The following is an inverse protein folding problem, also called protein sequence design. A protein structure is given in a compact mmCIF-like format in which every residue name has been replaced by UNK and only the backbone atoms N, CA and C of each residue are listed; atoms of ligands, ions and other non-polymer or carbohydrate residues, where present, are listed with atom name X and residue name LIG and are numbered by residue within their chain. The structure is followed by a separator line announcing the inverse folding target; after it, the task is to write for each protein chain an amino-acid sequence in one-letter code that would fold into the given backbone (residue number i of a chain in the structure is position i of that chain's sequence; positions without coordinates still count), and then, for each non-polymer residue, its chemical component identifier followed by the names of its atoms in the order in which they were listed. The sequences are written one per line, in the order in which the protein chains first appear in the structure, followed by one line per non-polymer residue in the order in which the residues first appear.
data_IF_101272751128
#
_entry.id   IF_101272751128
#
_cell.length_a   1.000
_cell.length_b   1.000
_cell.length_c   1.000
_cell.angle_alpha   90.00
_cell.angle_beta   90.00
_cell.angle_gamma   90.00
#
_symmetry.space_group_name_H-M   'P 1'
#
loop_
_entity.id
_entity.type
_entity.pdbx_description
1 polymer ?
#
# COMPACT_ATOMS: atom_id res chain seq x y z
N UNK A 1 -2.67 -14.15 10.47
CA UNK A 1 -2.59 -13.71 9.20
C UNK A 1 -2.40 -12.13 9.07
N UNK A 2 -1.75 -11.51 8.22
CA UNK A 2 -2.00 -10.20 8.35
C UNK A 2 -2.59 -9.24 6.82
N UNK A 3 -3.14 -8.05 6.70
CA UNK A 3 -3.33 -7.54 5.57
C UNK A 3 -2.33 -6.31 5.58
N UNK A 4 -2.20 -6.37 3.81
CA UNK A 4 -1.05 -5.02 3.75
C UNK A 4 -1.35 -4.49 2.52
N UNK A 5 -1.70 -2.76 2.41
CA UNK A 5 -2.44 -2.28 1.76
C UNK A 5 -0.90 -1.27 1.50
N UNK A 6 -0.52 -1.44 -0.23
CA UNK A 6 0.46 -0.48 -0.36
C UNK A 6 0.19 0.43 -1.35
N UNK A 7 1.22 1.67 -1.35
CA UNK A 7 1.00 2.75 -2.57
C UNK A 7 2.03 3.13 -3.17
N UNK A 8 2.39 3.16 -4.42
CA UNK A 8 3.21 3.93 -4.99
C UNK A 8 3.05 5.29 -5.76
N UNK A 9 2.63 5.66 -4.63
CA UNK A 9 1.85 7.65 -5.12
C UNK A 9 2.48 8.46 -6.40
N UNK A 10 1.78 8.91 -6.97
CA UNK A 10 2.73 9.81 -8.16
C UNK A 10 1.43 10.52 -9.25
N UNK A 11 1.94 10.67 -10.48
CA UNK A 11 0.71 10.94 -11.76
C UNK A 11 -0.07 10.06 -11.60
N UNK A 12 0.47 9.26 -11.54
CA UNK A 12 -0.24 8.02 -11.79
C UNK A 12 0.08 7.12 -10.71
N UNK A 13 -0.63 6.90 -9.27
CA UNK A 13 -0.33 6.16 -8.62
C UNK A 13 -0.77 4.59 -8.29
N UNK A 14 0.03 4.10 -8.30
CA UNK A 14 -0.29 2.56 -8.17
C UNK A 14 -0.79 2.04 -6.60
N UNK A 15 -1.13 1.09 -6.34
CA UNK A 15 -1.51 0.67 -5.25
C UNK A 15 -2.06 -1.08 -5.39
N UNK A 16 -1.08 -1.79 -4.68
CA UNK A 16 -1.64 -3.50 -4.75
C UNK A 16 -1.62 -3.55 -2.71
N UNK A 17 -2.86 -4.80 -2.93
CA UNK A 17 -3.38 -5.06 -1.20
C UNK A 17 -3.71 -6.32 -1.33
N UNK A 18 -3.85 -6.69 -0.19
CA UNK A 18 -4.24 -8.55 -0.35
C UNK A 18 -4.07 -8.89 1.61
N UNK A 19 -3.90 -10.04 1.86
CA UNK A 19 -4.58 -10.45 2.73
C UNK A 19 -3.73 -12.26 2.67
N UNK A 20 -2.47 -11.96 3.89
CA UNK A 20 -1.06 -12.96 4.00
C UNK A 20 -1.20 -13.74 5.03
N UNK A 21 -1.19 -14.78 5.08
CA UNK A 21 -0.65 -16.25 6.21
C UNK A 21 1.38 -15.62 6.28
N UNK A 22 1.49 -15.11 7.42
CA UNK A 22 2.71 -15.15 8.01
C UNK A 22 3.16 -16.28 8.47
N UNK A 23 2.96 -17.39 8.78
CA UNK A 23 3.08 -18.30 9.45
C UNK A 23 3.62 -19.33 8.24
N UNK A 24 3.70 -19.13 7.07
CA UNK A 24 4.12 -19.59 5.67
C UNK A 24 5.45 -19.52 5.51
N UNK A 25 5.84 -20.70 5.45
CA UNK A 25 7.34 -21.17 5.03
C UNK A 25 8.27 -20.45 4.13
N UNK A 26 8.00 -19.80 3.44
CA UNK A 26 8.56 -19.31 2.15
C UNK A 26 7.55 -17.68 2.28
N UNK A 27 7.83 -16.15 1.75
CA UNK A 27 7.74 -15.19 0.72
C UNK A 27 6.59 -15.53 -0.50
N UNK A 28 7.37 -16.27 -0.91
CA UNK A 28 6.61 -16.89 -2.61
C UNK A 28 5.52 -17.95 -1.86
N UNK A 29 5.35 -18.55 -0.86
CA UNK A 29 4.26 -19.15 -0.38
C UNK A 29 3.30 -18.70 0.10
N UNK A 30 3.83 -17.36 0.98
CA UNK A 30 2.88 -16.49 1.35
C UNK A 30 1.90 -15.82 0.32
N UNK A 31 2.82 -15.23 -0.88
CA UNK A 31 2.48 -14.77 -2.09
C UNK A 31 1.64 -15.54 -2.76
N UNK A 32 1.89 -16.57 -3.00
CA UNK A 32 0.60 -17.11 -3.92
C UNK A 32 -0.10 -17.93 -3.24
N UNK A 33 -0.44 -17.86 -1.90
CA UNK A 33 -1.63 -17.99 -0.83
C UNK A 33 -2.34 -17.18 -0.44
N UNK A 34 -2.37 -15.51 -1.52
CA UNK A 34 -2.94 -14.10 -0.95
C UNK A 34 -4.32 -14.60 -1.22
N UNK A 35 -4.99 -13.81 -0.29
CA UNK A 35 -6.46 -14.03 -0.18
C UNK A 35 -6.94 -12.38 -0.87
N UNK A 36 -7.98 -11.88 -1.43
CA UNK A 36 -8.91 -10.93 -1.77
C UNK A 36 -7.24 -9.87 -2.00
N UNK A 37 -6.19 -10.35 -3.04
CA UNK A 37 -5.27 -9.54 -3.59
C UNK A 37 -5.63 -9.07 -5.02
N UNK A 38 -5.10 -7.79 -4.97
CA UNK A 38 -4.99 -6.74 -6.69
C UNK A 38 -4.27 -5.57 -6.44
N UNK A 39 -4.38 -5.35 -7.67
CA UNK A 39 -3.69 -4.28 -7.81
C UNK A 39 -4.41 -3.39 -8.78
N UNK A 40 -4.21 -2.04 -9.05
CA UNK A 40 -5.16 -1.00 -9.32
C UNK A 40 -4.17 0.28 -10.11
N UNK A 41 -4.33 1.36 -11.05
CA UNK A 41 -3.65 2.39 -11.10
C UNK A 41 -4.88 3.64 -11.24
N UNK A 42 -4.57 4.53 -10.22
CA UNK A 42 -5.27 5.36 -10.16
C UNK A 42 -4.91 6.70 -10.95
N UNK A 43 -5.49 7.72 -11.39
CA UNK A 43 -5.02 8.99 -12.40
C UNK A 43 -5.89 10.14 -11.78
N UNK A 44 -5.19 11.39 -12.14
CA UNK A 44 -5.86 12.73 -11.95
C UNK A 44 -5.55 13.27 -11.26
N UNK A 45 -6.36 14.56 -10.19
CA UNK A 45 -5.41 15.35 -10.36
C UNK A 45 -5.35 14.42 -8.80
N UNK A 46 -4.55 15.37 -7.54
CA UNK A 46 -4.22 14.54 -6.24
C UNK A 46 -5.29 14.27 -5.75
N UNK A 47 -6.10 15.18 -5.00
CA UNK A 47 -7.36 15.04 -4.09
C UNK A 47 -8.44 13.74 -4.65
N UNK A 48 -8.38 14.01 -5.96
CA UNK A 48 -8.84 12.55 -6.75
C UNK A 48 -8.53 11.17 -6.41
N UNK A 49 -7.41 10.83 -6.36
CA UNK A 49 -6.30 9.97 -6.47
C UNK A 49 -6.76 9.69 -4.61
N UNK A 50 -6.11 10.39 -4.05
CA UNK A 50 -6.76 10.13 -2.54
C UNK A 50 -7.59 9.81 -2.12
N UNK A 51 -9.18 10.47 -2.45
CA UNK A 51 -10.53 9.83 -2.10
C UNK A 51 -10.41 8.87 -2.56
N UNK A 52 -9.92 8.68 -3.85
CA UNK A 52 -9.86 6.86 -4.55
C UNK A 52 -9.47 5.45 -3.87
N UNK A 53 -7.95 6.46 -3.56
CA UNK A 53 -7.42 4.88 -2.55
C UNK A 53 -7.95 5.12 -1.17
N UNK A 54 -8.07 6.05 -0.05
CA UNK A 54 -9.27 6.14 0.88
C UNK A 54 -9.72 5.05 0.98
N UNK A 55 -11.44 5.30 -0.06
CA UNK A 55 -12.41 4.38 -0.45
C UNK A 55 -12.00 3.11 -0.64
N UNK A 56 -10.85 2.93 -1.36
CA UNK A 56 -10.58 1.37 -1.67
C UNK A 56 -9.93 1.15 -0.23
N UNK A 57 -8.95 1.09 0.12
CA UNK A 57 -8.16 1.83 1.85
C UNK A 57 -9.34 0.84 3.04
N UNK A 58 -10.69 1.49 2.73
CA UNK A 58 -11.54 1.64 3.97
C UNK A 58 -12.67 -0.02 3.90
N UNK A 59 -12.51 -0.72 2.27
CA UNK A 59 -13.28 -1.29 0.95
C UNK A 59 -12.19 -2.72 1.78
N UNK A 60 -11.25 -2.57 1.40
CA UNK A 60 -10.14 -3.39 2.11
C UNK A 60 -9.99 -3.96 3.72
N UNK A 61 -9.89 -2.63 4.02
CA UNK A 61 -9.98 -3.10 6.03
C UNK A 61 -10.86 -3.33 6.44
N UNK A 62 -12.16 -2.89 5.81
CA UNK A 62 -13.11 -4.06 6.54
C UNK A 62 -13.03 -5.73 5.65
N UNK A 63 -12.81 -5.73 5.07
CA UNK A 63 -12.64 -7.41 4.41
C UNK A 63 -11.46 -8.02 5.54
N UNK A 64 -10.88 -7.18 5.21
CA UNK A 64 -9.74 -8.08 6.60
C UNK A 64 -9.84 -8.27 7.65
N UNK A 65 -10.97 -6.93 8.30
CA UNK A 65 -11.36 -7.41 9.64
C UNK A 65 -12.77 -8.48 9.99
N UNK A 66 -13.31 -7.98 9.09
CA UNK A 66 -15.04 -8.77 9.10
C UNK A 66 -14.77 -10.11 8.54
N UNK A 67 -14.25 -10.32 7.40
CA UNK A 67 -14.46 -11.77 6.56
C UNK A 67 -13.25 -12.44 6.81
N UNK A 68 -11.63 -11.83 7.37
CA UNK A 68 -10.71 -12.40 7.44
C UNK A 68 -10.60 -12.30 9.07
N UNK A 69 -11.16 -11.76 9.40
CA UNK A 69 -11.23 -11.92 11.16
C UNK A 69 -9.68 -11.74 11.47
N UNK A 70 -8.97 -10.78 10.77
CA UNK A 70 -7.93 -10.03 11.15
C UNK A 70 -7.37 -9.38 12.51
N UNK A 71 -7.03 -9.31 13.20
CA UNK A 71 -6.92 -8.18 14.27
C UNK A 71 -6.91 -6.99 13.82
N UNK A 72 -7.11 -5.75 13.84
CA UNK A 72 -6.92 -4.46 13.20
C UNK A 72 -5.79 -3.71 13.23
N UNK A 73 -4.90 -4.02 14.85
CA UNK A 73 -3.71 -3.64 14.88
C UNK A 73 -2.41 -4.94 13.58
N UNK A 74 -3.19 -5.70 12.70
CA UNK A 74 -2.22 -6.76 11.83
C UNK A 74 -3.02 -6.13 10.82
N UNK A 75 -3.77 -4.72 10.29
CA UNK A 75 -3.79 -3.96 8.39
C UNK A 75 -2.83 -3.21 8.67
N UNK A 76 -2.32 -3.10 7.60
CA UNK A 76 -0.85 -2.17 7.59
C UNK A 76 -1.15 -1.14 6.19
N UNK A 77 -0.99 -0.05 6.08
CA UNK A 77 -0.46 1.10 5.24
C UNK A 77 0.54 1.11 5.01
N UNK A 78 1.30 0.94 3.57
CA UNK A 78 2.32 1.04 3.45
C UNK A 78 2.80 2.02 2.19
N UNK A 79 3.43 3.21 2.29
CA UNK A 79 3.62 3.73 1.20
C UNK A 79 5.22 4.14 1.01
N UNK A 80 5.25 4.42 0.06
CA UNK A 80 6.88 4.83 -0.70
C UNK A 80 6.80 6.56 -0.07
N UNK A 81 8.52 6.27 0.39
CA UNK A 81 8.80 7.60 1.28
C UNK A 81 9.59 8.13 0.01
N UNK A 82 9.49 9.71 0.00
CA UNK A 82 10.29 10.30 -0.65
C UNK A 82 11.10 11.18 -0.18
N UNK A 83 12.18 11.33 -0.41
CA UNK A 83 13.45 12.27 0.03
C UNK A 83 13.23 12.98 -0.85
N UNK A 84 13.37 14.43 -1.04
CA UNK A 84 13.55 15.70 -1.42
C UNK A 84 14.68 15.78 -1.23
N UNK A 85 15.69 15.89 -2.23
CA UNK A 85 16.92 16.56 -2.24
C UNK A 85 17.10 17.67 -2.70
N UNK A 86 18.34 18.32 -2.43
CA UNK A 86 18.38 20.30 -1.84
C UNK A 86 18.38 20.50 -4.03
N UNK A 87 18.72 19.15 -4.52
CA UNK A 87 18.20 19.76 -6.08
C UNK A 87 17.06 19.34 -6.66
N UNK A 88 15.77 19.14 -6.00
CA UNK A 88 14.92 18.29 -6.57
C UNK A 88 14.03 19.84 -7.25
N UNK A 89 13.62 19.79 -8.81
CA UNK A 89 12.84 20.58 -8.93
C UNK A 89 11.83 21.00 -8.83
N UNK A 90 10.84 22.46 -8.86
CA UNK A 90 9.82 22.89 -8.45
C UNK A 90 9.23 21.79 -9.47
N UNK A 91 7.66 21.29 -9.32
CA UNK A 91 6.64 20.70 -10.24
C UNK A 91 7.35 19.22 -10.60
N UNK A 92 8.27 18.96 -10.08
CA UNK A 92 8.37 17.46 -10.26
C UNK A 92 7.25 16.44 -9.97
N UNK A 93 7.35 15.39 -10.63
CA UNK A 93 6.38 14.32 -10.67
C UNK A 93 6.61 13.91 -8.83
N UNK A 94 7.68 14.00 -8.71
CA UNK A 94 8.18 13.43 -7.01
C UNK A 94 7.22 14.56 -6.21
N UNK A 95 6.99 15.75 -6.36
CA UNK A 95 6.15 16.96 -5.79
C UNK A 95 4.64 16.69 -5.53
N UNK A 96 4.35 16.06 -7.09
CA UNK A 96 2.81 15.15 -6.89
C UNK A 96 2.52 14.30 -6.44
N UNK A 97 3.09 13.48 -6.52
CA UNK A 97 3.47 12.04 -5.51
C UNK A 97 3.70 12.11 -3.88
N UNK A 98 4.34 13.34 -3.27
CA UNK A 98 4.13 13.85 -1.84
C UNK A 98 2.66 14.27 -1.62
N UNK A 99 1.96 14.89 -2.48
CA UNK A 99 0.77 15.55 -2.62
C UNK A 99 -0.93 14.43 -2.33
N UNK A 100 -0.03 13.35 -3.13
CA UNK A 100 -1.49 12.13 -2.97
C UNK A 100 -1.11 11.85 -1.84
N UNK A 101 0.09 11.70 -1.47
CA UNK A 101 0.78 10.64 -0.31
C UNK A 101 -0.01 11.33 0.92
N UNK A 102 0.48 12.81 1.05
CA UNK A 102 -0.29 13.28 2.14
C UNK A 102 -2.13 13.82 2.24
N UNK A 103 -2.44 13.98 0.73
CA UNK A 103 -3.61 13.88 0.69
C UNK A 103 -4.47 12.42 1.32
N UNK A 104 -4.08 11.40 0.95
CA UNK A 104 -4.58 9.76 1.55
C UNK A 104 -4.16 10.19 2.94
N UNK A 105 -3.23 10.61 3.33
CA UNK A 105 -3.30 10.25 4.70
C UNK A 105 -3.87 11.06 5.97
N UNK A 106 -4.24 12.45 4.67
CA UNK A 106 -5.15 13.76 5.66
C UNK A 106 -6.37 13.22 5.36
N UNK A 107 -6.77 12.48 4.42
CA UNK A 107 -8.30 11.94 4.36
C UNK A 107 -8.58 10.14 5.10
N UNK A 108 -7.26 9.86 5.38
CA UNK A 108 -8.00 8.95 6.49
C UNK A 108 -7.65 9.36 7.75
N UNK A 109 -6.96 10.65 7.97
CA UNK A 109 -7.28 11.15 9.36
C UNK A 109 -8.62 11.50 9.64
N UNK A 110 -9.07 12.89 8.60
CA UNK A 110 -10.37 13.72 8.48
C UNK A 110 -12.04 12.63 8.47
N UNK A 111 -11.42 11.53 7.82
CA UNK A 111 -12.35 10.21 8.19
C UNK A 111 -12.38 9.66 9.71
N UNK A 112 -11.34 10.05 10.41
CA UNK A 112 -11.37 9.08 11.99
C UNK A 112 -12.33 9.62 12.47
N UNK A 113 -12.50 11.01 12.56
CA UNK A 113 -13.40 11.73 13.19
C UNK A 113 -14.95 11.76 12.98
N UNK A 114 -14.98 11.26 11.95
CA UNK A 114 -16.77 10.84 11.56
C UNK A 114 -16.81 9.31 11.68
N UNK A 115 -15.89 8.52 12.05
CA UNK A 115 -16.64 7.64 12.53
C UNK A 115 -15.70 7.05 13.78
N UNK A 116 -15.80 8.04 14.65
CA UNK A 116 -15.57 8.15 16.37
C UNK A 116 -16.60 7.40 17.10
N UNK A 117 -18.07 7.86 16.35
CA UNK A 117 -19.25 7.56 16.99
C UNK A 117 -19.12 6.00 16.91
N UNK A 118 -18.71 5.21 16.54
CA UNK A 118 -18.68 3.63 15.73
C UNK A 118 -17.30 2.83 16.26
N UNK A 119 -17.40 2.40 17.20
CA UNK A 119 -16.83 1.29 18.09
C UNK A 119 -15.50 0.51 16.88
N UNK A 120 -15.64 0.24 15.68
CA UNK A 120 -15.09 0.01 15.18
C UNK A 120 -13.62 0.57 14.16
N UNK A 121 -12.98 1.73 13.70
CA UNK A 121 -12.21 2.24 13.72
C UNK A 121 -10.95 1.95 14.69
N UNK A 122 -9.96 1.23 14.57
CA UNK A 122 -8.96 1.31 15.35
C UNK A 122 -8.26 2.76 15.13
N UNK A 123 -8.22 4.07 16.35
CA UNK A 123 -7.46 4.95 16.24
C UNK A 123 -5.75 4.32 16.85
N UNK A 124 -5.51 2.87 16.65
CA UNK A 124 -4.60 2.60 16.63
C UNK A 124 -3.57 3.48 15.70
N UNK A 125 -1.92 3.73 15.92
CA UNK A 125 -1.41 5.02 15.11
C UNK A 125 -2.01 4.29 13.62
N UNK A 126 -2.97 5.20 12.95
CA UNK A 126 -2.70 5.07 11.49
C UNK A 126 -1.43 5.01 10.81
N UNK A 127 -0.77 3.81 11.25
CA UNK A 127 0.88 4.03 10.92
C UNK A 127 0.83 3.45 9.50
N UNK A 128 1.43 4.90 9.13
CA UNK A 128 1.79 4.52 7.65
C UNK A 128 3.31 4.37 7.90
N UNK A 129 3.39 2.94 7.01
CA UNK A 129 4.80 2.28 7.09
C UNK A 129 5.85 3.07 5.66
N UNK A 130 6.29 3.98 5.79
CA UNK A 130 7.01 4.50 5.24
C UNK A 130 8.41 3.79 4.44
N UNK A 131 8.84 3.60 3.35
CA UNK A 131 9.67 3.03 2.78
C UNK A 131 10.46 3.50 1.05
N UNK A 132 11.46 3.48 1.34
CA UNK A 132 12.25 3.53 0.49
C UNK A 132 12.21 3.29 -1.08
N UNK A 133 11.80 3.44 -2.26
CA UNK A 133 11.74 3.10 -3.46
C UNK A 133 12.82 1.90 -3.71
N UNK A 134 14.08 2.75 -3.61
CA UNK A 134 15.35 1.92 -3.54
C UNK A 134 15.52 0.32 -3.02
N UNK A 135 14.79 0.65 -1.79
CA UNK A 135 14.60 -0.44 -1.11
C UNK A 135 14.47 -1.82 -1.71
N UNK A 136 13.06 -1.40 -1.70
CA UNK A 136 11.79 -2.44 -2.32
C UNK A 136 12.23 -2.73 -3.87
N UNK A 137 12.30 -1.79 -4.70
CA UNK A 137 13.10 -2.16 -6.21
C UNK A 137 14.47 -3.18 -6.09
N UNK A 138 15.03 -3.23 -5.07
CA UNK A 138 16.18 -4.13 -5.19
C UNK A 138 15.68 -5.50 -4.43
N UNK A 139 15.26 -5.23 -3.88
CA UNK A 139 14.50 -6.57 -2.96
C UNK A 139 13.55 -7.17 -3.93
N UNK A 140 12.59 -6.51 -4.47
CA UNK A 140 11.71 -7.22 -5.33
C UNK A 140 11.72 -6.62 -7.22
N UNK A 141 13.06 -7.38 -7.38
CA UNK A 141 13.13 -7.43 -9.19
C UNK A 141 11.62 -7.75 -9.90
N UNK A 142 11.65 -7.20 -11.08
CA UNK A 142 10.93 -7.66 -12.16
C UNK A 142 11.11 -9.31 -12.14
N UNK A 143 12.03 -9.84 -12.45
CA UNK A 143 12.25 -11.15 -12.65
C UNK A 143 11.69 -12.23 -11.19
N UNK A 144 11.98 -11.62 -9.58
CA UNK A 144 10.72 -11.97 -8.46
C UNK A 144 9.69 -11.31 -8.94
N UNK A 145 8.97 -10.65 -9.35
CA UNK A 145 7.94 -10.27 -9.13
C UNK A 145 6.86 -11.15 -10.30
N UNK A 146 7.61 -11.56 -11.56
CA UNK A 146 7.53 -13.01 -12.29
C UNK A 146 7.20 -13.73 -11.83
N UNK A 147 8.13 -14.07 -11.21
CA UNK A 147 8.09 -15.70 -10.05
C UNK A 147 7.07 -15.78 -9.25
N UNK A 148 7.24 -14.61 -8.38
CA UNK A 148 5.64 -14.56 -7.75
C UNK A 148 4.65 -14.13 -8.37
N UNK A 149 4.02 -14.09 -9.63
CA UNK A 149 2.86 -14.17 -10.24
C UNK A 149 2.12 -12.51 -9.85
N UNK A 150 3.00 -11.53 -9.59
CA UNK A 150 2.90 -10.26 -9.20
C UNK A 150 3.34 -9.27 -10.46
N UNK A 151 3.63 -9.50 -11.28
CA UNK A 151 4.37 -8.65 -12.52
C UNK A 151 3.01 -9.25 -13.52
N UNK A 152 2.70 -7.65 -13.79
CA UNK A 152 1.68 -6.95 -14.35
C UNK A 152 2.09 -6.16 -15.53
N UNK A 153 2.05 -6.47 -17.07
CA UNK A 153 2.43 -5.91 -18.17
C UNK A 153 2.25 -4.35 -18.44
N UNK A 154 2.49 -3.65 -18.89
CA UNK A 154 2.23 -2.04 -19.06
C UNK A 154 1.96 -1.49 -17.18
N UNK A 155 2.05 -1.49 -16.50
CA UNK A 155 1.34 -1.29 -15.31
C UNK A 155 2.80 -0.96 -14.53
N UNK A 156 3.41 -0.33 -14.57
CA UNK A 156 4.97 0.41 -13.67
C UNK A 156 4.31 0.76 -12.60
N UNK A 157 3.24 1.68 -12.18
CA UNK A 157 2.97 1.90 -10.89
C UNK A 157 2.54 0.85 -10.04
N UNK A 158 1.53 -0.22 -10.62
CA UNK A 158 0.79 -1.20 -10.02
C UNK A 158 2.08 -2.29 -10.03
N UNK A 159 3.38 -2.15 -10.58
CA UNK A 159 4.39 -3.26 -10.25
C UNK A 159 5.36 -2.47 -8.66
N UNK A 160 5.61 -1.20 -9.03
CA UNK A 160 6.08 -0.35 -8.22
C UNK A 160 5.17 -0.97 -6.39
N UNK A 161 4.02 -0.38 -6.24
CA UNK A 161 3.49 -0.86 -5.37
C UNK A 161 3.40 -2.29 -4.81
N UNK A 162 3.30 -3.57 -5.64
CA UNK A 162 3.78 -5.01 -5.66
C UNK A 162 5.13 -5.43 -4.56
N UNK A 163 5.83 -4.53 -4.99
CA UNK A 163 7.20 -4.37 -4.69
C UNK A 163 7.40 -3.84 -3.53
N UNK A 164 6.34 -2.84 -2.88
CA UNK A 164 6.51 -2.07 -1.47
C UNK A 164 5.88 -3.11 -0.92
N UNK A 165 4.96 -3.72 -0.88
CA UNK A 165 3.97 -4.75 -0.25
C UNK A 165 4.75 -6.26 -0.49
N UNK A 166 5.23 -6.86 -0.97
CA UNK A 166 6.94 -7.74 -0.65
C UNK A 166 7.68 -7.53 -0.62
N UNK A 167 7.93 -6.68 -0.20
CA UNK A 167 9.38 -5.59 0.83
C UNK A 167 8.71 -6.00 2.56
N UNK A 168 7.56 -5.13 2.29
CA UNK A 168 7.05 -5.07 3.53
C UNK A 168 6.63 -6.49 4.38
N UNK A 169 5.79 -7.34 3.34
CA UNK A 169 5.97 -8.78 4.18
C UNK A 169 6.89 -9.35 4.38
N UNK A 170 7.81 -9.34 4.08
CA UNK A 170 9.40 -10.36 4.03
C UNK A 170 9.67 -10.00 5.36
N UNK A 171 9.25 -8.82 5.84
CA UNK A 171 9.77 -9.14 7.68
C UNK A 171 8.74 -9.38 8.28
N UNK A 172 7.38 -10.22 7.75
CA UNK A 172 6.64 -10.96 9.15
C UNK A 172 7.21 -12.27 8.81
N UNK A 173 7.83 -12.81 7.59
CA UNK A 173 8.08 -14.51 6.69
C UNK A 173 9.40 -14.34 7.81
N UNK A 174 9.73 -15.65 8.49
CA UNK A 174 10.95 -15.87 8.99
C UNK A 174 11.52 -17.19 8.31
#
# INVERSE_FOLDING_TARGET
MIGIFAIDPGGHTGVAFGAFDEKSESLYDALADKRDANSVTYEGDPGRQARQIASLWRTFYRVCVEVHEIDPSRVYFVCEDFQLGPNTPPGSDILLACKVAWATWGYRLGRADEFEARDWWPLGPLATHWQLSSQAMNFASDARLKRWGLWVKGKDHERAAWRHLAYFLNGFIK
#
